data_IF_445240267032
#
_entry.id   IF_445240267032
#
_cell.length_a   1.000
_cell.length_b   1.000
_cell.length_c   1.000
_cell.angle_alpha   90.00
_cell.angle_beta   90.00
_cell.angle_gamma   90.00
#
_symmetry.space_group_name_H-M   'P 1'
#
loop_
_entity.id
_entity.type
_entity.pdbx_description
1 polymer ?
#
# COMPACT_ATOMS: atom_id res chain seq x y z
N UNK A 1 57.48 -16.35 -1.13
CA UNK A 1 56.21 -15.34 -1.55
C UNK A 1 55.66 -16.39 -3.04
N UNK A 2 55.41 -17.23 -3.40
CA UNK A 2 55.05 -17.43 -5.03
C UNK A 2 54.04 -18.79 -4.95
N UNK A 3 53.16 -18.92 -4.05
CA UNK A 3 52.52 -20.23 -4.31
C UNK A 3 51.10 -19.81 -3.79
N UNK A 4 50.93 -18.50 -3.48
CA UNK A 4 49.35 -17.47 -3.85
C UNK A 4 48.48 -17.58 -5.27
N UNK A 5 49.76 -17.33 -6.06
CA UNK A 5 48.96 -17.32 -7.81
C UNK A 5 48.58 -19.11 -8.47
N UNK A 6 49.67 -19.46 -7.63
CA UNK A 6 48.84 -21.19 -8.24
C UNK A 6 47.88 -21.65 -7.37
N UNK A 7 47.47 -21.59 -6.43
CA UNK A 7 46.00 -22.17 -5.56
C UNK A 7 45.41 -20.80 -6.50
N UNK A 8 45.10 -19.87 -7.15
CA UNK A 8 44.22 -19.09 -7.72
C UNK A 8 43.65 -19.40 -8.79
N UNK A 9 44.70 -19.79 -9.63
CA UNK A 9 44.38 -20.73 -10.95
C UNK A 9 43.66 -22.10 -10.71
N UNK A 10 44.18 -22.48 -9.96
CA UNK A 10 43.56 -23.95 -9.45
C UNK A 10 42.01 -23.95 -8.97
N UNK A 11 41.38 -23.25 -8.41
CA UNK A 11 40.30 -22.41 -7.88
C UNK A 11 39.47 -22.09 -9.15
N UNK A 12 40.02 -21.63 -9.70
CA UNK A 12 39.37 -20.79 -11.24
C UNK A 12 39.25 -22.02 -11.99
N UNK A 13 40.22 -23.35 -12.19
CA UNK A 13 39.84 -24.47 -12.97
C UNK A 13 38.73 -25.05 -12.58
N UNK A 14 38.45 -25.28 -10.82
CA UNK A 14 37.60 -26.54 -10.32
C UNK A 14 36.33 -25.66 -10.68
N UNK A 15 36.12 -24.00 -10.31
CA UNK A 15 34.65 -23.30 -10.40
C UNK A 15 34.52 -23.71 -12.00
N UNK A 16 34.93 -23.65 -12.82
CA UNK A 16 34.76 -24.06 -14.35
C UNK A 16 34.45 -25.35 -14.72
N UNK A 17 34.86 -26.39 -13.94
CA UNK A 17 34.65 -27.55 -13.96
C UNK A 17 32.55 -28.20 -13.62
N UNK A 18 31.94 -27.30 -12.80
CA UNK A 18 30.89 -27.65 -12.34
C UNK A 18 29.96 -27.00 -12.93
N UNK A 19 29.67 -26.75 -14.25
CA UNK A 19 28.88 -25.83 -14.83
C UNK A 19 28.02 -27.21 -15.61
N UNK A 20 26.99 -27.80 -15.39
CA UNK A 20 26.24 -28.37 -15.84
C UNK A 20 25.66 -27.81 -17.18
N UNK A 21 25.85 -28.40 -18.09
CA UNK A 21 25.50 -27.50 -19.69
C UNK A 21 24.20 -28.73 -19.90
N UNK A 22 22.78 -28.01 -19.50
CA UNK A 22 21.75 -28.45 -20.12
C UNK A 22 21.85 -28.39 -21.79
N UNK A 23 22.13 -29.67 -22.47
CA UNK A 23 22.13 -29.76 -24.22
C UNK A 23 20.52 -29.71 -24.15
N UNK A 24 20.18 -29.02 -25.54
CA UNK A 24 19.27 -28.88 -26.45
C UNK A 24 18.44 -29.95 -26.15
N UNK A 25 17.34 -30.28 -25.37
CA UNK A 25 16.56 -30.94 -25.54
C UNK A 25 15.82 -31.26 -27.23
N UNK A 26 16.01 -32.59 -27.26
CA UNK A 26 16.00 -33.39 -28.83
C UNK A 26 14.40 -32.40 -29.32
N UNK A 27 14.41 -31.97 -30.72
CA UNK A 27 13.73 -31.48 -31.18
C UNK A 27 12.28 -32.82 -30.90
N UNK A 28 11.49 -32.14 -30.60
CA UNK A 28 9.91 -32.84 -29.92
C UNK A 28 9.28 -32.86 -31.10
N UNK A 29 8.62 -33.81 -31.69
CA UNK A 29 7.82 -34.27 -32.43
C UNK A 29 6.38 -33.41 -32.00
N UNK A 30 5.93 -32.17 -31.99
CA UNK A 30 4.37 -31.44 -31.52
C UNK A 30 4.01 -31.59 -32.88
N UNK A 31 2.78 -32.63 -32.58
CA UNK A 31 1.49 -32.11 -33.29
C UNK A 31 0.93 -30.98 -33.94
N UNK A 32 0.02 -31.13 -35.19
CA UNK A 32 0.25 -29.46 -35.39
C UNK A 32 -0.73 -28.72 -34.87
N UNK A 33 -1.79 -29.72 -33.91
CA UNK A 33 -3.10 -29.44 -33.17
C UNK A 33 -2.72 -28.95 -31.76
N UNK A 34 -1.32 -29.46 -31.30
CA UNK A 34 -0.60 -29.03 -29.85
C UNK A 34 0.45 -27.48 -30.03
N UNK A 35 0.92 -27.58 -31.27
CA UNK A 35 1.23 -26.27 -31.82
C UNK A 35 0.36 -24.98 -32.12
N UNK A 36 -0.95 -25.33 -32.57
CA UNK A 36 -1.99 -24.73 -33.35
C UNK A 36 -2.33 -24.06 -31.38
N UNK A 37 -2.58 -24.90 -30.18
CA UNK A 37 -3.43 -24.56 -29.67
C UNK A 37 -2.30 -23.54 -28.45
N UNK A 38 -1.33 -24.18 -28.66
CA UNK A 38 0.00 -23.50 -27.77
C UNK A 38 0.16 -21.82 -28.19
N UNK A 39 0.23 -21.89 -30.19
CA UNK A 39 0.61 -20.48 -30.07
C UNK A 39 -1.03 -19.76 -30.26
N UNK A 40 -2.11 -20.35 -30.26
CA UNK A 40 -3.20 -19.39 -29.98
C UNK A 40 -3.47 -19.16 -28.50
N UNK A 41 -2.86 -19.81 -27.40
CA UNK A 41 -2.98 -19.19 -25.95
C UNK A 41 -1.90 -18.30 -25.94
N UNK A 42 -0.53 -18.28 -26.97
CA UNK A 42 0.35 -17.33 -26.54
C UNK A 42 0.05 -15.92 -27.81
N UNK A 43 -1.23 -15.86 -28.68
CA UNK A 43 -1.34 -15.20 -29.14
C UNK A 43 -1.94 -13.54 -28.38
N UNK A 44 -0.91 -12.51 -29.42
CA UNK A 44 -1.78 -11.16 -28.76
C UNK A 44 -2.61 -10.78 -28.02
N UNK A 45 -3.93 -11.69 -29.07
CA UNK A 45 -5.16 -11.78 -28.80
C UNK A 45 -6.34 -11.76 -27.71
N UNK A 46 -5.06 -13.63 -27.31
CA UNK A 46 -5.67 -14.22 -26.44
C UNK A 46 -4.97 -13.97 -25.01
N UNK A 47 -3.52 -12.94 -24.80
CA UNK A 47 -3.26 -12.16 -23.70
C UNK A 47 -3.80 -11.30 -23.37
N UNK A 48 -4.25 -10.19 -24.38
CA UNK A 48 -5.17 -9.26 -24.18
C UNK A 48 -6.55 -9.59 -23.43
N UNK A 49 -7.11 -10.77 -23.66
CA UNK A 49 -8.39 -10.88 -22.70
C UNK A 49 -7.65 -11.84 -21.04
N UNK A 50 -6.74 -12.37 -21.13
CA UNK A 50 -5.95 -12.61 -20.12
C UNK A 50 -6.25 -11.87 -18.93
N UNK A 51 -5.19 -10.77 -19.51
CA UNK A 51 -4.72 -9.22 -18.90
C UNK A 51 -6.35 -8.26 -18.32
N UNK A 52 -7.29 -8.74 -19.05
CA UNK A 52 -8.34 -7.99 -18.63
C UNK A 52 -9.78 -8.90 -18.07
N UNK A 53 -8.98 -9.98 -18.13
CA UNK A 53 -9.74 -11.01 -16.75
C UNK A 53 -9.10 -11.12 -15.63
N UNK A 54 -7.51 -10.80 -15.56
CA UNK A 54 -6.82 -10.44 -14.38
C UNK A 54 -7.22 -9.43 -13.62
N UNK A 55 -7.32 -8.56 -14.46
CA UNK A 55 -7.72 -6.85 -14.23
C UNK A 55 -8.95 -6.99 -13.44
N UNK A 56 -10.22 -7.51 -13.97
CA UNK A 56 -11.17 -7.95 -13.08
C UNK A 56 -11.67 -8.74 -11.96
N UNK A 57 -10.41 -9.74 -11.84
CA UNK A 57 -10.20 -10.38 -10.71
C UNK A 57 -9.97 -9.72 -9.19
N UNK A 58 -8.75 -8.69 -10.06
CA UNK A 58 -7.81 -7.77 -8.84
C UNK A 58 -9.01 -6.67 -8.50
N UNK A 59 -9.89 -6.43 -9.37
CA UNK A 59 -11.07 -5.17 -8.87
C UNK A 59 -11.87 -5.67 -7.84
N UNK A 60 -12.70 -7.42 -7.92
CA UNK A 60 -13.45 -7.73 -7.15
C UNK A 60 -12.12 -8.36 -5.66
N UNK A 61 -11.29 -8.56 -5.70
CA UNK A 61 -10.47 -8.95 -4.78
C UNK A 61 -10.02 -7.59 -3.99
N UNK A 62 -9.83 -6.55 -4.57
CA UNK A 62 -9.24 -5.20 -4.35
C UNK A 62 -11.04 -4.67 -3.21
N UNK A 63 -12.07 -5.22 -3.69
CA UNK A 63 -13.12 -4.52 -2.94
C UNK A 63 -13.78 -5.68 -2.12
N UNK A 64 -13.17 -6.49 -1.78
CA UNK A 64 -12.94 -7.55 -0.44
C UNK A 64 -11.86 -7.03 0.52
N UNK A 65 -10.99 -6.59 0.34
CA UNK A 65 -9.85 -5.94 0.78
C UNK A 65 -10.49 -4.64 1.34
N UNK A 66 -11.24 -3.73 0.58
CA UNK A 66 -11.79 -2.80 1.17
C UNK A 66 -12.87 -2.48 2.46
N UNK A 67 -13.18 -4.12 2.69
CA UNK A 67 -14.01 -4.23 4.42
C UNK A 67 -13.01 -4.73 5.40
N UNK A 68 -11.62 -4.95 5.40
CA UNK A 68 -11.04 -5.20 5.97
C UNK A 68 -10.65 -3.97 6.50
N UNK A 69 -10.13 -3.56 8.33
CA UNK A 69 -9.57 -2.63 8.79
C UNK A 69 -8.48 -1.71 8.28
N UNK A 70 -8.81 -0.87 8.14
CA UNK A 70 -7.44 -0.06 7.46
C UNK A 70 -6.36 0.54 8.99
N UNK A 71 -5.55 0.11 8.76
CA UNK A 71 -4.19 0.93 9.57
C UNK A 71 -3.23 1.77 9.14
N UNK A 72 -3.29 3.13 9.79
CA UNK A 72 -2.50 4.56 9.17
C UNK A 72 -1.74 5.08 10.40
N UNK A 73 -0.24 4.55 10.01
CA UNK A 73 0.60 5.39 11.01
C UNK A 73 1.38 6.65 10.52
N UNK A 74 1.37 7.58 11.16
CA UNK A 74 1.48 8.98 10.46
C UNK A 74 2.68 9.20 11.57
N UNK A 75 3.85 9.34 11.42
CA UNK A 75 4.97 9.66 12.22
C UNK A 75 5.65 10.95 11.82
N UNK A 76 5.54 12.48 12.21
CA UNK A 76 6.31 13.67 12.45
C UNK A 76 7.35 14.03 13.47
N UNK A 77 8.15 13.55 13.15
CA UNK A 77 9.27 13.54 14.26
C UNK A 77 9.84 14.87 14.34
N UNK A 78 9.99 15.78 13.27
CA UNK A 78 10.85 17.07 13.35
C UNK A 78 9.04 17.74 12.13
N UNK A 79 8.80 19.02 12.57
CA UNK A 79 8.25 19.83 11.64
C UNK A 79 9.09 21.11 11.68
N UNK A 80 9.87 20.16 10.44
CA UNK A 80 10.73 21.56 9.61
C UNK A 80 9.93 22.61 9.29
N UNK A 81 9.23 22.87 9.35
CA UNK A 81 8.53 24.34 10.07
C UNK A 81 8.85 25.39 10.81
N UNK A 82 10.48 25.80 10.62
CA UNK A 82 11.33 26.87 11.96
C UNK A 82 10.01 27.95 11.78
N UNK A 83 9.03 27.43 12.85
CA UNK A 83 8.62 28.87 13.47
C UNK A 83 9.36 29.61 14.14
N UNK A 84 9.95 30.16 13.57
CA UNK A 84 10.98 31.17 14.19
C UNK A 84 10.27 32.42 13.85
N UNK A 85 8.77 32.29 14.24
CA UNK A 85 7.68 33.42 14.28
C UNK A 85 7.60 34.80 15.39
N UNK A 86 8.33 35.44 14.84
CA UNK A 86 7.77 36.96 15.53
C UNK A 86 6.54 37.39 16.13
N UNK A 87 6.31 37.20 17.18
CA UNK A 87 4.69 37.54 17.92
C UNK A 87 4.92 38.51 18.33
N UNK A 88 3.95 39.52 18.27
CA UNK A 88 3.78 40.76 19.19
C UNK A 88 2.92 40.78 20.38
N UNK A 89 3.86 40.52 21.49
CA UNK A 89 2.79 40.52 22.74
C UNK A 89 3.12 41.88 22.87
N UNK A 90 1.83 41.73 24.25
CA UNK A 90 1.08 42.73 24.91
C UNK A 90 2.12 42.71 26.23
N UNK A 91 2.70 43.72 26.70
CA UNK A 91 2.88 43.42 28.06
C UNK A 91 2.57 43.61 29.57
N UNK A 92 1.95 43.23 29.82
CA UNK A 92 1.10 43.09 31.61
C UNK A 92 1.41 43.97 32.26
N UNK A 93 2.18 44.85 31.84
CA UNK A 93 2.88 45.81 33.27
C UNK A 93 2.27 46.66 32.25
N UNK A 94 2.66 47.50 31.49
CA UNK A 94 2.64 48.55 30.96
C UNK A 94 1.73 48.96 29.60
N UNK A 95 1.05 48.05 29.09
CA UNK A 95 0.23 47.52 28.31
C UNK A 95 1.09 47.78 26.35
N UNK A 96 1.98 47.98 26.10
CA UNK A 96 3.14 48.18 25.45
C UNK A 96 3.07 46.73 24.47
N UNK A 97 3.49 47.07 23.28
CA UNK A 97 3.66 45.82 22.60
C UNK A 97 4.94 45.73 22.10
N UNK A 98 5.81 44.58 22.45
CA UNK A 98 6.62 43.98 21.72
C UNK A 98 7.01 43.04 20.97
N UNK A 99 7.68 42.73 20.22
CA UNK A 99 8.38 42.17 19.17
C UNK A 99 9.13 40.48 20.22
N UNK A 100 8.20 39.43 20.23
CA UNK A 100 8.99 38.22 21.04
C UNK A 100 9.53 37.35 19.96
N UNK A 101 10.63 36.60 19.70
CA UNK A 101 10.78 35.69 19.09
C UNK A 101 10.63 33.99 19.88
N UNK A 102 9.43 33.82 18.91
CA UNK A 102 9.21 32.31 19.40
C UNK A 102 9.99 31.17 18.57
N UNK A 103 10.50 30.03 18.89
CA UNK A 103 11.11 29.23 18.30
C UNK A 103 10.80 27.73 18.92
N UNK A 104 10.08 27.07 18.32
CA UNK A 104 9.43 25.91 19.11
C UNK A 104 9.56 24.67 17.64
N UNK A 105 9.93 23.52 18.52
CA UNK A 105 9.82 22.17 17.02
C UNK A 105 8.70 21.20 17.79
N UNK A 106 7.68 20.89 16.60
CA UNK A 106 6.28 20.04 17.23
C UNK A 106 6.79 18.69 16.64
N UNK A 107 6.44 17.55 16.86
CA UNK A 107 6.62 16.87 16.83
C UNK A 107 5.22 15.72 16.80
N UNK A 108 4.32 14.53 16.39
CA UNK A 108 3.42 14.89 15.91
C UNK A 108 3.79 12.92 16.18
N UNK A 109 2.86 12.00 16.54
CA UNK A 109 2.89 10.49 16.03
C UNK A 109 1.08 10.13 16.24
N UNK A 110 0.54 10.09 15.09
CA UNK A 110 -0.77 9.01 14.99
C UNK A 110 -0.85 8.40 14.39
N UNK A 111 -2.28 7.09 15.06
CA UNK A 111 -2.42 5.59 14.54
C UNK A 111 -3.99 6.21 14.58
N UNK A 112 -3.97 5.75 13.01
CA UNK A 112 -5.65 5.63 13.03
C UNK A 112 -5.97 4.00 12.25
N UNK A 113 -6.76 3.79 12.93
CA UNK A 113 -7.99 2.02 12.62
C UNK A 113 -9.22 2.51 11.59
N UNK A 114 -9.23 2.61 10.29
CA UNK A 114 -10.92 2.43 9.95
C UNK A 114 -11.61 1.00 9.80
N UNK A 115 -12.41 0.78 10.20
CA UNK A 115 -12.97 -0.37 9.61
C UNK A 115 -14.84 0.24 9.44
N UNK A 116 -15.05 -0.86 7.78
CA UNK A 116 -16.04 -0.80 7.77
C UNK A 116 -17.02 -1.59 8.44
N UNK A 117 -18.26 -1.05 8.92
CA UNK A 117 -19.55 -2.06 9.42
C UNK A 117 -20.44 -1.94 8.34
N UNK A 118 -20.21 -3.35 7.96
CA UNK A 118 -21.69 -4.16 6.73
C UNK A 118 -22.98 -3.97 7.29
N UNK A 119 -23.15 -4.71 9.10
CA UNK A 119 -24.39 -4.03 9.42
C UNK A 119 -25.33 -3.34 9.52
N UNK A 120 -24.35 -2.00 10.03
CA UNK A 120 -24.68 -0.92 10.24
C UNK A 120 -24.91 -0.22 8.87
N UNK A 121 -24.24 -0.31 7.85
CA UNK A 121 -23.28 0.49 6.82
C UNK A 121 -22.82 1.88 6.86
N UNK A 122 -22.01 1.72 7.63
CA UNK A 122 -21.10 2.90 8.21
C UNK A 122 -19.79 2.71 8.18
N UNK A 123 -19.33 3.59 8.85
CA UNK A 123 -17.72 3.32 9.23
C UNK A 123 -17.23 3.55 10.38
N UNK A 124 -16.47 2.95 11.37
CA UNK A 124 -15.81 2.95 12.56
C UNK A 124 -14.39 3.83 12.41
N UNK A 125 -13.94 4.50 12.85
CA UNK A 125 -12.66 5.09 13.09
C UNK A 125 -12.06 5.40 14.27
N UNK A 126 -10.92 4.80 14.60
CA UNK A 126 -10.26 4.96 16.20
C UNK A 126 -9.35 5.33 15.73
N UNK A 127 -8.94 6.46 16.47
CA UNK A 127 -7.43 7.40 16.69
C UNK A 127 -6.94 7.64 17.87
N UNK A 128 -6.05 7.45 17.67
CA UNK A 128 -4.80 7.68 19.21
C UNK A 128 -3.42 8.46 18.58
N UNK A 129 -3.49 9.64 19.20
CA UNK A 129 -2.75 10.52 18.73
C UNK A 129 -1.69 11.45 19.69
N UNK A 130 -0.07 11.32 19.74
CA UNK A 130 0.80 12.33 20.84
C UNK A 130 1.27 13.31 20.00
N UNK A 131 1.42 14.30 20.77
CA UNK A 131 2.18 15.49 20.27
C UNK A 131 3.13 16.19 21.32
N UNK A 132 4.68 16.35 20.84
CA UNK A 132 5.32 16.83 21.64
C UNK A 132 5.86 18.07 21.11
N UNK A 133 5.92 18.90 21.90
CA UNK A 133 6.31 20.38 21.42
C UNK A 133 7.41 20.68 22.54
N UNK A 134 8.23 21.02 21.91
CA UNK A 134 9.89 21.77 22.68
C UNK A 134 9.85 23.28 22.38
N UNK A 135 9.65 23.89 23.03
CA UNK A 135 9.71 25.31 23.01
C UNK A 135 11.22 26.03 23.30
N UNK A 136 12.26 26.50 22.75
CA UNK A 136 13.79 26.44 22.44
C UNK A 136 13.71 27.70 23.14
N UNK A 137 12.58 28.53 22.85
CA UNK A 137 12.84 30.13 22.93
C UNK A 137 12.55 30.43 25.01
N UNK A 138 11.31 29.12 25.46
CA UNK A 138 11.61 29.49 26.75
C UNK A 138 11.92 28.02 27.21
N UNK A 139 12.68 27.61 26.77
CA UNK A 139 13.06 26.02 27.26
C UNK A 139 11.81 25.43 27.91
N UNK A 140 11.13 25.34 27.66
CA UNK A 140 9.45 24.66 28.07
C UNK A 140 9.37 23.41 27.05
N UNK A 141 9.03 22.15 27.72
CA UNK A 141 8.76 21.53 26.75
C UNK A 141 7.16 20.61 27.45
N UNK A 142 6.43 20.74 26.14
CA UNK A 142 4.82 20.57 26.57
C UNK A 142 4.38 18.91 25.92
N UNK A 143 3.93 18.41 26.08
CA UNK A 143 3.65 17.26 25.79
C UNK A 143 2.15 17.06 26.07
N UNK A 144 1.07 16.63 24.81
CA UNK A 144 -0.34 16.29 24.40
C UNK A 144 -0.41 15.05 24.16
N UNK A 145 -1.33 14.05 24.65
CA UNK A 145 -1.93 12.88 23.85
C UNK A 145 -3.37 12.78 23.96
N UNK A 146 -3.98 12.07 22.79
CA UNK A 146 -5.24 12.10 22.89
C UNK A 146 -5.48 10.62 22.96
N UNK A 147 -5.07 10.01 23.70
CA UNK A 147 -5.06 8.75 23.85
C UNK A 147 -6.00 7.81 22.91
N UNK A 148 -7.30 7.97 23.09
CA UNK A 148 -8.24 7.28 22.15
C UNK A 148 -9.50 8.49 22.08
N UNK A 149 -9.78 8.57 20.66
CA UNK A 149 -10.98 9.29 20.22
C UNK A 149 -11.76 8.13 18.90
N UNK A 150 -12.78 7.89 19.54
CA UNK A 150 -13.72 6.71 18.37
C UNK A 150 -14.70 7.46 18.09
N UNK A 151 -14.76 7.84 16.58
CA UNK A 151 -15.78 8.24 15.49
C UNK A 151 -16.64 6.81 14.96
N UNK A 152 -17.92 7.04 15.04
CA UNK A 152 -18.98 6.49 13.98
C UNK A 152 -19.74 7.39 12.82
N UNK A 153 -19.56 7.20 11.76
CA UNK A 153 -19.61 7.53 10.71
C UNK A 153 -21.18 6.59 9.87
N UNK A 154 -22.32 7.08 10.22
CA UNK A 154 -23.19 5.60 9.84
C UNK A 154 -24.83 6.77 9.12
N UNK A 155 -25.14 6.46 7.35
CA UNK A 155 -26.33 6.51 7.11
C UNK A 155 -27.16 6.17 7.88
N UNK A 156 -28.35 6.73 8.02
CA UNK A 156 -29.63 7.16 9.26
C UNK A 156 -30.56 5.72 8.43
N UNK A 157 -30.55 5.84 7.15
CA UNK A 157 -31.55 4.97 6.27
C UNK A 157 -30.49 3.93 5.13
N UNK A 158 -30.79 2.70 5.02
CA UNK A 158 -30.31 1.66 3.88
C UNK A 158 -28.38 1.18 3.91
N UNK A 159 -27.79 1.97 4.64
CA UNK A 159 -26.22 1.74 4.39
C UNK A 159 -26.19 0.34 4.76
N UNK A 160 -26.77 -0.62 5.29
CA UNK A 160 -26.38 -1.55 5.64
C UNK A 160 -26.83 -2.72 4.18
N UNK A 161 -28.19 -2.32 3.93
CA UNK A 161 -28.36 -2.94 2.55
C UNK A 161 -27.69 -2.49 1.03
N UNK A 162 -27.29 -1.11 1.09
CA UNK A 162 -26.26 -0.91 0.17
C UNK A 162 -25.07 -1.85 0.07
N UNK A 163 -23.96 -1.80 1.72
CA UNK A 163 -23.12 -2.90 1.40
C UNK A 163 -23.50 -4.22 0.97
N UNK A 164 -24.77 -4.71 1.35
CA UNK A 164 -25.01 -6.05 0.53
C UNK A 164 -25.07 -5.95 -0.84
N UNK A 165 -25.95 -5.20 -1.31
CA UNK A 165 -25.72 -4.72 -2.93
C UNK A 165 -24.62 -5.06 -3.51
N UNK A 166 -23.56 -4.37 -3.25
CA UNK A 166 -22.45 -3.49 -3.81
C UNK A 166 -21.94 -4.88 -3.46
N UNK A 167 -21.65 -6.34 -2.74
CA UNK A 167 -21.24 -7.50 -3.10
C UNK A 167 -21.95 -8.00 -3.27
N UNK A 168 -23.19 -8.41 -3.69
CA UNK A 168 -23.99 -9.15 -4.61
C UNK A 168 -23.52 -8.82 -6.29
N UNK A 169 -23.43 -7.37 -6.54
CA UNK A 169 -23.04 -6.93 -7.48
C UNK A 169 -21.58 -7.47 -7.73
N UNK A 170 -20.34 -6.97 -7.30
CA UNK A 170 -19.22 -7.37 -7.11
C UNK A 170 -18.98 -8.76 -7.66
N UNK A 171 -19.99 -9.51 -6.63
CA UNK A 171 -19.81 -11.36 -7.14
C UNK A 171 -20.25 -11.30 -8.39
N UNK A 172 -20.93 -10.77 -9.04
CA UNK A 172 -21.74 -10.81 -10.04
C UNK A 172 -21.22 -10.85 -11.44
N UNK A 173 -20.53 -9.76 -11.19
CA UNK A 173 -19.82 -9.01 -11.83
C UNK A 173 -17.93 -10.10 -12.56
N UNK A 174 -17.89 -10.83 -10.79
CA UNK A 174 -16.60 -11.53 -11.32
C UNK A 174 -16.88 -12.70 -11.88
N UNK A 175 -17.96 -13.27 -11.62
CA UNK A 175 -18.60 -14.61 -12.38
C UNK A 175 -18.99 -13.97 -14.04
N UNK A 176 -19.29 -13.08 -14.19
CA UNK A 176 -19.60 -12.49 -15.77
C UNK A 176 -17.87 -12.67 -16.20
N UNK A 177 -17.41 -11.60 -15.85
CA UNK A 177 -15.91 -11.92 -16.22
C UNK A 177 -15.35 -13.23 -16.30
N UNK A 178 -15.53 -13.96 -15.92
CA UNK A 178 -15.41 -15.77 -15.89
C UNK A 178 -15.45 -16.07 -17.04
N UNK A 179 -16.63 -15.99 -17.32
CA UNK A 179 -17.69 -16.71 -18.59
C UNK A 179 -17.47 -15.46 -19.40
N UNK A 180 -17.00 -14.33 -19.51
CA UNK A 180 -16.80 -13.77 -20.43
C UNK A 180 -15.26 -14.15 -21.24
N UNK A 181 -14.42 -14.33 -20.37
CA UNK A 181 -13.03 -14.70 -20.68
C UNK A 181 -12.75 -16.30 -21.22
N UNK A 182 -13.63 -16.95 -20.54
CA UNK A 182 -14.17 -18.47 -21.36
C UNK A 182 -14.22 -18.48 -22.45
N UNK A 183 -15.67 -17.56 -23.37
CA UNK A 183 -16.60 -17.19 -24.40
C UNK A 183 -15.04 -16.49 -25.37
N UNK A 184 -14.67 -15.93 -25.20
CA UNK A 184 -13.80 -15.25 -25.73
C UNK A 184 -12.34 -16.07 -26.19
N UNK A 185 -11.83 -17.21 -25.18
CA UNK A 185 -11.02 -18.07 -25.58
C UNK A 185 -11.69 -19.36 -26.49
N UNK A 186 -12.76 -19.72 -26.29
CA UNK A 186 -13.38 -20.73 -26.71
C UNK A 186 -13.62 -20.37 -28.55
N UNK A 187 -13.68 -19.11 -29.12
CA UNK A 187 -13.91 -18.08 -30.54
C UNK A 187 -13.18 -18.19 -31.18
N UNK A 188 -11.47 -18.11 -30.43
CA UNK A 188 -10.06 -18.25 -31.17
C UNK A 188 -9.79 -19.41 -31.02
#
# INVERSE_FOLDING_TARGET
MKQIPFILIVVLIVSFGCIKTYGQDTSRFATLDEVVNVLSLKSSAAQIEKLNYQNKLLQFENHKKSFLPSFSLNFNPINLNNNHSVRLLQQPVDGGYTYVEDYSNNSSTGISIRQKVTFIGGEVNIVSNINYINEFSRKINSFSATPLSIGCSQQLWGGGKHYRFEKEIESAENNTAIKQYCTQLSQK
#
